data_IF_727354103308
#
_entry.id   IF_727354103308
#
_cell.length_a   1.000
_cell.length_b   1.000
_cell.length_c   1.000
_cell.angle_alpha   90.00
_cell.angle_beta   90.00
_cell.angle_gamma   90.00
#
_symmetry.space_group_name_H-M   'P 1'
#
loop_
_entity.id
_entity.type
_entity.pdbx_description
1 polymer ?
#
# COMPACT_ATOMS: atom_id res chain seq x y z
N UNK A 1 22.76 19.34 10.21
CA UNK A 1 21.32 19.04 9.67
C UNK A 1 21.11 17.97 10.66
N UNK A 2 21.82 16.91 11.37
CA UNK A 2 21.49 15.70 12.83
C UNK A 2 20.93 16.92 13.80
N UNK A 3 22.26 17.52 13.96
CA UNK A 3 22.16 18.82 15.40
C UNK A 3 21.08 19.79 14.86
N UNK A 4 20.68 20.28 13.81
CA UNK A 4 19.10 20.81 13.68
C UNK A 4 18.32 19.91 14.04
N UNK A 5 17.78 18.65 13.73
CA UNK A 5 16.86 17.60 13.76
C UNK A 5 16.84 17.38 15.26
N UNK A 6 17.98 17.51 15.90
CA UNK A 6 18.03 17.25 17.20
C UNK A 6 17.30 18.41 18.15
N UNK A 7 17.24 19.50 17.73
CA UNK A 7 17.38 20.42 18.31
C UNK A 7 15.58 20.77 18.03
N UNK A 8 15.05 20.07 16.94
CA UNK A 8 13.76 20.28 16.43
C UNK A 8 12.73 19.59 17.37
N UNK A 9 13.86 18.08 17.80
CA UNK A 9 12.88 17.01 18.53
C UNK A 9 12.85 17.24 20.22
N UNK A 10 13.82 18.02 20.67
CA UNK A 10 13.99 18.87 21.68
C UNK A 10 12.82 19.54 22.18
N UNK A 11 12.13 20.47 21.01
CA UNK A 11 11.46 21.83 21.54
C UNK A 11 10.02 21.23 20.32
N UNK A 12 10.00 20.48 19.85
CA UNK A 12 8.54 19.56 19.48
C UNK A 12 7.99 18.59 19.73
N UNK A 13 8.91 17.48 20.52
CA UNK A 13 9.09 16.09 20.53
C UNK A 13 9.06 15.40 19.75
N UNK A 14 9.54 13.61 19.26
CA UNK A 14 9.79 12.91 18.25
C UNK A 14 8.93 12.57 17.33
N UNK A 15 7.31 12.32 18.47
CA UNK A 15 6.57 11.50 18.31
C UNK A 15 5.55 12.45 17.49
N UNK A 16 6.03 14.35 17.75
CA UNK A 16 4.69 15.20 17.05
C UNK A 16 5.39 15.66 15.83
N UNK A 17 6.73 15.20 15.60
CA UNK A 17 7.18 15.85 14.39
C UNK A 17 6.85 14.55 13.26
N UNK A 18 6.69 13.31 13.51
CA UNK A 18 6.68 12.17 13.03
C UNK A 18 5.53 12.28 12.35
N UNK A 19 3.86 12.87 13.43
CA UNK A 19 2.77 12.54 12.78
C UNK A 19 2.32 14.05 11.99
N UNK A 20 3.52 14.57 11.94
CA UNK A 20 3.12 15.84 11.14
C UNK A 20 3.88 15.60 9.47
N UNK A 21 4.97 14.65 10.09
CA UNK A 21 5.75 14.32 9.01
C UNK A 21 4.75 13.20 8.20
N UNK A 22 3.77 12.43 8.70
CA UNK A 22 2.90 11.55 8.34
C UNK A 22 2.27 11.99 7.52
N UNK A 23 1.12 13.01 8.07
CA UNK A 23 0.29 14.07 7.23
C UNK A 23 0.64 14.58 6.37
N UNK A 24 2.08 14.91 6.04
CA UNK A 24 2.39 16.15 4.78
C UNK A 24 2.61 14.71 3.87
N UNK A 25 3.23 13.71 3.75
CA UNK A 25 3.54 12.51 3.19
C UNK A 25 1.96 11.53 2.55
N UNK A 26 1.11 12.07 3.75
CA UNK A 26 -0.11 11.31 3.16
C UNK A 26 -0.60 12.34 2.13
N UNK A 27 -1.05 13.98 2.38
CA UNK A 27 -1.31 14.57 1.63
C UNK A 27 -0.68 14.51 0.19
N UNK A 28 0.76 14.49 0.10
CA UNK A 28 1.43 14.73 -1.14
C UNK A 28 0.61 12.97 -2.00
N UNK A 29 0.70 12.09 -1.75
CA UNK A 29 -0.05 10.83 -1.66
C UNK A 29 -1.40 11.13 -2.28
N UNK A 30 -1.86 11.42 -1.30
CA UNK A 30 -3.32 11.78 -1.41
C UNK A 30 -3.39 12.72 -2.92
N UNK A 31 -2.81 13.54 -3.04
CA UNK A 31 -2.75 14.59 -4.55
C UNK A 31 -2.54 13.66 -5.55
N UNK A 32 -1.07 13.11 -5.42
CA UNK A 32 -0.59 12.39 -6.14
C UNK A 32 -1.60 11.13 -7.17
N UNK A 33 -2.05 10.42 -5.86
CA UNK A 33 -2.93 9.40 -6.31
C UNK A 33 -4.28 9.60 -6.84
N UNK A 34 -4.68 10.83 -6.97
CA UNK A 34 -5.86 11.07 -7.50
C UNK A 34 -5.83 11.71 -8.56
N UNK A 35 -4.36 12.80 -8.89
CA UNK A 35 -4.93 13.39 -10.48
C UNK A 35 -3.92 12.29 -11.20
N UNK A 36 -2.75 11.20 -10.77
CA UNK A 36 -2.38 10.06 -11.46
C UNK A 36 -3.30 8.87 -11.55
N UNK A 37 -4.79 8.83 -11.00
CA UNK A 37 -5.57 7.36 -10.66
C UNK A 37 -4.58 6.69 -10.39
N UNK A 38 -3.15 6.65 -9.78
CA UNK A 38 -2.32 5.36 -9.29
C UNK A 38 -3.64 4.05 -8.77
N UNK A 39 -3.47 2.96 -9.48
CA UNK A 39 -4.17 1.54 -8.43
C UNK A 39 -3.48 0.73 -8.83
N UNK A 40 -3.16 -0.16 -8.15
CA UNK A 40 -2.83 -1.66 -8.14
C UNK A 40 -3.52 -2.69 -8.87
N UNK A 41 -4.62 -2.92 -8.84
CA UNK A 41 -5.70 -3.33 -9.54
C UNK A 41 -5.89 -2.86 -10.99
N UNK A 42 -6.11 -1.68 -10.87
CA UNK A 42 -5.90 -1.41 -13.04
C UNK A 42 -4.51 -1.59 -13.58
N UNK A 43 -3.40 -2.06 -13.07
CA UNK A 43 -2.10 -2.64 -13.24
C UNK A 43 -2.41 -3.99 -14.04
N UNK A 44 -3.08 -4.61 -13.03
CA UNK A 44 -3.42 -6.32 -12.84
C UNK A 44 -4.07 -6.20 -13.75
N UNK A 45 -5.64 -5.19 -14.21
CA UNK A 45 -6.23 -5.98 -15.16
C UNK A 45 -6.23 -5.30 -16.43
N UNK A 46 -4.66 -4.75 -16.75
CA UNK A 46 -4.23 -4.70 -18.23
C UNK A 46 -3.69 -6.18 -19.23
N UNK A 47 -3.54 -6.96 -18.06
CA UNK A 47 -3.04 -8.04 -18.18
C UNK A 47 -4.30 -9.40 -18.15
N UNK A 48 -5.55 -8.80 -17.50
CA UNK A 48 -6.79 -9.83 -17.71
C UNK A 48 -7.46 -9.85 -19.00
N UNK A 49 -7.73 -11.15 -19.03
CA UNK A 49 -8.65 -11.50 -20.62
C UNK A 49 -10.07 -10.51 -20.10
N UNK A 50 -10.88 -9.59 -21.23
CA UNK A 50 -11.78 -9.44 -21.07
C UNK A 50 -12.37 -8.20 -19.96
N UNK A 51 -11.36 -7.54 -19.63
CA UNK A 51 -11.27 -6.09 -19.72
C UNK A 51 -11.27 -5.12 -20.29
N UNK A 52 -12.03 -4.22 -20.71
CA UNK A 52 -12.16 -2.80 -21.42
C UNK A 52 -10.95 -2.54 -20.97
N UNK A 53 -10.00 -2.53 -20.38
CA UNK A 53 -8.96 -1.79 -20.12
C UNK A 53 -7.81 -2.70 -20.55
N UNK A 54 -8.12 -4.16 -20.97
CA UNK A 54 -6.98 -4.99 -21.55
C UNK A 54 -7.03 -4.46 -22.51
N UNK A 55 -8.16 -3.35 -23.84
CA UNK A 55 -7.77 -2.61 -25.22
C UNK A 55 -6.56 -1.52 -24.56
N UNK A 56 -6.22 -0.99 -23.34
CA UNK A 56 -4.83 -0.81 -23.34
C UNK A 56 -3.68 -1.34 -23.48
N UNK A 57 -4.07 -2.31 -23.69
CA UNK A 57 -2.36 -3.49 -24.26
C UNK A 57 -2.47 -2.81 -25.66
N UNK A 58 -2.88 -2.60 -26.44
CA UNK A 58 -2.61 -1.68 -27.64
C UNK A 58 -1.63 -0.76 -27.37
N UNK A 59 -2.01 -0.05 -26.66
CA UNK A 59 -1.13 1.45 -25.71
C UNK A 59 0.03 1.13 -24.98
N UNK A 60 0.24 -0.02 -25.20
CA UNK A 60 1.80 -0.39 -23.80
C UNK A 60 1.74 -0.47 -22.42
N UNK A 61 0.63 -1.27 -21.84
CA UNK A 61 0.12 -1.22 -20.46
C UNK A 61 0.80 -0.31 -19.58
N UNK A 62 0.14 1.03 -19.79
CA UNK A 62 0.55 2.13 -19.15
C UNK A 62 0.22 2.50 -17.77
N UNK A 63 -0.10 1.70 -16.85
CA UNK A 63 -0.75 1.57 -15.89
C UNK A 63 -0.01 0.57 -15.13
N UNK A 64 0.62 -0.34 -15.39
CA UNK A 64 1.40 -1.35 -15.46
C UNK A 64 2.54 -0.84 -14.83
N UNK A 65 2.80 0.01 -15.99
CA UNK A 65 4.47 0.41 -16.04
C UNK A 65 4.24 1.57 -15.06
N UNK A 66 3.54 2.27 -15.00
CA UNK A 66 3.58 3.40 -13.63
C UNK A 66 3.86 2.66 -12.47
N UNK A 67 3.11 1.38 -12.51
CA UNK A 67 2.63 0.86 -11.10
C UNK A 67 4.54 0.14 -10.68
N UNK A 68 5.04 -0.07 -11.50
CA UNK A 68 6.01 -0.83 -11.52
C UNK A 68 7.62 0.36 -11.65
N UNK A 69 7.22 1.70 -12.17
CA UNK A 69 8.05 2.12 -12.01
C UNK A 69 8.45 3.33 -10.55
N UNK A 70 6.78 2.64 -9.89
CA UNK A 70 6.99 3.51 -8.71
C UNK A 70 7.34 2.15 -7.33
N UNK A 71 7.47 0.78 -7.61
CA UNK A 71 8.32 -0.03 -6.95
C UNK A 71 9.65 0.26 -7.31
N UNK A 72 10.01 0.62 -8.31
CA UNK A 72 11.42 0.48 -9.07
C UNK A 72 11.94 1.87 -8.21
N UNK A 73 11.51 2.82 -7.94
CA UNK A 73 11.96 3.93 -6.96
C UNK A 73 11.85 3.72 -6.11
N UNK A 74 10.60 3.41 -5.59
CA UNK A 74 10.95 2.76 -3.54
C UNK A 74 11.62 1.91 -3.89
N UNK A 75 11.87 1.35 -3.94
CA UNK A 75 12.94 -0.24 -3.91
C UNK A 75 14.48 0.54 -4.06
N UNK A 76 14.62 1.40 -4.98
CA UNK A 76 16.38 2.10 -4.98
C UNK A 76 16.43 3.29 -4.16
N UNK A 77 15.40 4.35 -3.80
CA UNK A 77 15.37 4.97 -2.68
C UNK A 77 15.17 4.39 -0.91
N UNK A 78 14.58 3.28 -1.14
CA UNK A 78 15.22 2.61 0.35
C UNK A 78 16.33 1.68 0.81
N UNK A 79 17.22 1.22 -0.43
CA UNK A 79 18.75 0.52 -0.43
C UNK A 79 19.52 1.78 -0.48
N UNK A 80 19.04 2.69 -0.83
CA UNK A 80 19.84 3.69 -0.81
C UNK A 80 20.14 3.84 0.61
N UNK A 81 18.80 4.36 0.96
CA UNK A 81 18.65 5.21 2.87
C UNK A 81 19.41 3.84 3.29
N UNK A 82 19.28 2.24 3.23
CA UNK A 82 19.43 1.47 3.96
C UNK A 82 21.30 1.78 4.03
N UNK A 83 21.52 1.28 2.30
CA UNK A 83 23.42 1.50 2.58
C UNK A 83 24.48 2.48 2.88
N UNK A 84 23.06 3.51 3.17
CA UNK A 84 23.72 5.00 3.65
C UNK A 84 23.66 4.92 5.29
N UNK A 85 23.23 3.67 5.78
CA UNK A 85 23.24 3.82 7.19
C UNK A 85 21.90 4.61 7.87
N UNK A 86 21.42 5.60 7.11
CA UNK A 86 20.16 6.16 7.86
C UNK A 86 19.42 5.86 8.08
N UNK A 87 18.77 4.34 7.60
CA UNK A 87 17.99 3.53 8.70
C UNK A 87 18.37 2.01 8.80
N UNK A 88 17.54 1.49 9.84
CA UNK A 88 18.29 -0.18 10.09
C UNK A 88 16.88 -0.77 9.64
N UNK A 89 16.45 -1.45 8.48
CA UNK A 89 15.11 -2.47 7.94
C UNK A 89 15.24 -3.43 9.31
N UNK A 90 15.74 -4.22 9.90
CA UNK A 90 15.81 -5.36 10.86
C UNK A 90 14.31 -4.44 11.77
N UNK A 91 14.55 -3.47 11.70
CA UNK A 91 13.24 -2.80 12.79
C UNK A 91 11.98 -2.87 11.91
N UNK A 92 12.33 -3.29 10.46
CA UNK A 92 10.65 -3.11 10.16
C UNK A 92 9.94 -4.30 10.37
N UNK A 93 8.37 -4.28 10.38
CA UNK A 93 7.88 -5.38 10.12
C UNK A 93 8.10 -6.20 9.14
N UNK A 94 8.39 -5.73 7.77
CA UNK A 94 8.80 -6.80 7.17
C UNK A 94 10.07 -7.48 7.34
N UNK A 95 11.11 -7.52 8.02
CA UNK A 95 12.06 -8.16 8.14
C UNK A 95 12.34 -9.27 10.07
N UNK A 96 11.24 -8.13 11.15
CA UNK A 96 11.62 -8.68 12.41
C UNK A 96 10.50 -9.99 12.30
N UNK A 97 9.18 -10.08 11.44
CA UNK A 97 8.27 -11.00 11.66
C UNK A 97 9.08 -12.24 11.22
N UNK A 98 9.12 -13.57 11.12
CA UNK A 98 9.19 -14.70 10.51
C UNK A 98 8.17 -15.22 9.67
N UNK A 99 9.10 -15.70 8.72
CA UNK A 99 7.90 -15.74 7.68
C UNK A 99 7.20 -17.17 7.85
N UNK A 100 5.89 -16.64 7.41
CA UNK A 100 4.59 -17.23 7.24
C UNK A 100 3.91 -17.17 6.09
N UNK A 101 4.33 -18.54 5.25
CA UNK A 101 4.46 -18.76 4.10
C UNK A 101 2.62 -18.86 3.58
N UNK A 102 2.25 -20.01 4.43
CA UNK A 102 0.55 -20.52 4.31
C UNK A 102 -0.11 -19.01 4.28
N UNK A 103 0.24 -17.90 5.58
CA UNK A 103 -0.52 -17.11 5.94
C UNK A 103 -0.67 -15.77 4.77
N UNK A 104 0.90 -15.71 4.56
CA UNK A 104 1.12 -14.87 3.13
C UNK A 104 0.25 -15.01 2.26
N UNK A 105 0.34 -16.79 1.86
CA UNK A 105 -0.46 -16.66 0.09
C UNK A 105 -1.99 -17.09 0.61
N UNK A 106 -2.55 -17.24 1.65
CA UNK A 106 -3.89 -17.33 1.88
C UNK A 106 -4.67 -15.83 1.90
N UNK A 107 -3.76 -15.03 2.73
CA UNK A 107 -3.78 -13.76 3.18
C UNK A 107 -4.15 -12.81 2.13
N UNK A 108 -2.79 -12.65 0.74
CA UNK A 108 -2.46 -12.27 -0.63
C UNK A 108 -4.03 -12.61 -1.26
N UNK A 109 -3.98 -13.96 -1.39
CA UNK A 109 -4.88 -14.45 -2.41
C UNK A 109 -6.24 -13.89 -2.05
N UNK A 110 -7.21 -13.87 -0.90
CA UNK A 110 -8.32 -13.18 -0.36
C UNK A 110 -8.17 -11.80 -0.73
N UNK A 111 -6.95 -11.35 -0.35
CA UNK A 111 -6.78 -9.21 -0.34
C UNK A 111 -7.12 -9.36 -2.07
N UNK A 112 -6.16 -10.19 -2.65
CA UNK A 112 -6.42 -9.77 -4.15
C UNK A 112 -7.87 -10.13 -4.98
N UNK A 113 -8.32 -10.78 -4.15
CA UNK A 113 -10.07 -11.58 -4.72
C UNK A 113 -10.76 -10.11 -4.28
N UNK A 114 -10.75 -9.82 -2.93
CA UNK A 114 -11.63 -8.82 -2.71
C UNK A 114 -11.43 -7.14 -3.11
N UNK A 115 -9.80 -7.16 -3.54
CA UNK A 115 -9.92 -5.90 -4.22
C UNK A 115 -10.45 -5.75 -6.04
N UNK A 116 -10.48 -6.90 -6.24
CA UNK A 116 -11.63 -7.05 -7.51
C UNK A 116 -12.73 -6.92 -7.12
N UNK A 117 -13.69 -7.74 -6.36
CA UNK A 117 -14.94 -7.73 -5.72
C UNK A 117 -15.47 -5.79 -5.66
N UNK A 118 -14.18 -5.35 -4.78
CA UNK A 118 -14.25 -4.21 -4.29
C UNK A 118 -14.28 -3.24 -5.47
N UNK A 119 -13.80 -3.80 -7.18
CA UNK A 119 -13.32 -2.21 -7.70
C UNK A 119 -12.21 -1.49 -7.35
N UNK A 120 -11.05 -1.86 -6.53
CA UNK A 120 -10.10 -1.06 -6.35
C UNK A 120 -9.41 -1.67 -5.13
N UNK A 121 -8.36 -0.83 -4.54
CA UNK A 121 -7.48 -1.57 -3.62
C UNK A 121 -7.59 -0.32 -2.74
N UNK A 122 -6.74 -0.36 -1.00
CA UNK A 122 -7.60 0.28 -0.53
C UNK A 122 -7.18 1.80 -0.55
N UNK A 123 -5.81 1.88 -0.70
CA UNK A 123 -5.14 2.97 -1.32
C UNK A 123 -6.30 3.96 -2.24
N UNK A 124 -6.98 3.20 -3.42
CA UNK A 124 -7.98 4.00 -4.13
C UNK A 124 -9.32 4.08 -3.94
N UNK A 125 -9.35 3.08 -3.17
CA UNK A 125 -10.78 3.61 -2.71
C UNK A 125 -10.82 4.62 -1.26
N UNK A 126 -9.62 4.78 -0.94
CA UNK A 126 -9.40 5.90 0.30
C UNK A 126 -9.59 7.70 -0.73
N UNK A 127 -9.12 7.40 -2.06
CA UNK A 127 -8.85 8.64 -2.49
C UNK A 127 -10.71 8.98 -3.42
N UNK A 128 -11.02 7.60 -3.85
CA UNK A 128 -12.33 7.83 -4.17
C UNK A 128 -13.56 8.63 -3.06
N UNK A 129 -13.26 7.69 -1.36
CA UNK A 129 -13.95 8.03 -0.65
C UNK A 129 -14.18 9.78 -0.32
N UNK A 130 -13.29 10.34 -0.53
CA UNK A 130 -12.15 11.57 -0.41
C UNK A 130 -13.08 12.49 -1.25
N UNK A 131 -13.02 11.66 -3.00
CA UNK A 131 -14.05 12.35 -3.90
C UNK A 131 -15.82 12.39 -3.65
N UNK A 132 -16.25 11.80 -2.66
CA UNK A 132 -17.79 11.61 -2.66
C UNK A 132 -18.32 10.26 -3.10
N UNK A 133 -17.33 9.08 -3.16
CA UNK A 133 -17.82 7.82 -3.93
C UNK A 133 -18.01 7.25 -2.18
N UNK A 134 -19.50 7.27 -2.03
CA UNK A 134 -20.16 6.60 -0.32
C UNK A 134 -19.93 4.98 -0.65
N UNK A 135 -19.59 4.24 -2.27
CA UNK A 135 -19.69 3.07 -1.93
C UNK A 135 -18.18 2.63 -1.14
N UNK A 136 -17.29 3.26 -1.70
CA UNK A 136 -16.02 3.51 -1.33
C UNK A 136 -15.57 3.73 0.14
N UNK A 137 -16.51 4.54 0.73
CA UNK A 137 -16.96 5.09 2.31
C UNK A 137 -17.08 3.49 2.75
N UNK A 138 -17.97 3.09 2.19
CA UNK A 138 -18.52 1.59 3.39
C UNK A 138 -17.53 0.50 3.17
N UNK A 139 -17.18 0.23 1.68
CA UNK A 139 -16.18 -0.50 1.59
C UNK A 139 -14.97 -0.22 2.95
N UNK A 140 -14.58 0.88 2.62
CA UNK A 140 -13.41 1.09 3.82
C UNK A 140 -14.04 0.65 5.23
N UNK A 141 -14.98 0.72 5.61
CA UNK A 141 -15.49 1.00 7.14
C UNK A 141 -15.71 -0.38 7.12
N UNK A 142 -16.01 -1.30 6.39
CA UNK A 142 -15.92 -2.38 6.31
C UNK A 142 -14.59 -3.27 6.32
N UNK A 143 -13.66 -2.98 5.61
CA UNK A 143 -11.98 -3.22 5.44
C UNK A 143 -11.54 -3.05 6.74
N UNK A 144 -11.84 -2.13 7.45
CA UNK A 144 -11.18 -1.29 8.82
C UNK A 144 -12.06 -2.22 9.65
N UNK A 145 -13.05 -2.40 9.85
CA UNK A 145 -13.48 -3.10 10.99
C UNK A 145 -13.32 -4.89 10.61
N UNK A 146 -13.17 -5.37 9.56
CA UNK A 146 -12.83 -6.36 9.67
C UNK A 146 -11.33 -6.80 9.50
N UNK A 147 -10.29 -5.78 9.55
CA UNK A 147 -8.99 -5.46 9.66
C UNK A 147 -8.71 -5.61 10.63
N UNK A 148 -9.79 -4.80 12.16
CA UNK A 148 -9.29 -4.48 12.95
C UNK A 148 -9.73 -5.77 13.94
N UNK A 149 -10.97 -6.14 13.28
CA UNK A 149 -11.27 -7.88 14.23
C UNK A 149 -10.13 -8.74 13.74
N UNK A 150 -9.46 -8.77 12.58
CA UNK A 150 -8.24 -9.33 12.23
C UNK A 150 -7.24 -9.33 13.40
N UNK A 151 -6.77 -7.72 13.40
CA UNK A 151 -5.56 -7.96 14.06
C UNK A 151 -6.26 -8.14 15.79
N UNK A 152 -7.30 -7.73 16.80
CA UNK A 152 -7.68 -7.63 17.94
C UNK A 152 -8.64 -8.27 18.23
N UNK A 153 -9.45 -8.66 17.31
CA UNK A 153 -11.10 -9.52 17.52
C UNK A 153 -10.79 -10.80 17.51
N UNK A 154 -12.32 -11.21 16.99
CA UNK A 154 -12.96 -12.45 17.16
C UNK A 154 -11.56 -12.87 15.53
N UNK A 155 -11.75 -12.27 14.42
CA UNK A 155 -11.15 -12.81 13.33
C UNK A 155 -9.58 -13.14 13.61
N UNK A 156 -8.67 -12.93 15.13
CA UNK A 156 -7.63 -13.24 14.96
C UNK A 156 -6.92 -14.41 15.14
N UNK A 157 -8.88 -15.67 15.72
CA UNK A 157 -8.10 -17.18 15.54
C UNK A 157 -7.55 -17.64 14.40
N UNK A 158 -8.82 -17.49 13.46
CA UNK A 158 -8.57 -18.24 12.10
C UNK A 158 -7.07 -17.84 11.45
N UNK A 159 -6.50 -16.45 11.81
CA UNK A 159 -5.09 -15.59 11.53
C UNK A 159 -4.05 -16.63 11.63
N UNK A 160 -4.21 -16.55 13.14
CA UNK A 160 -3.20 -17.11 14.19
C UNK A 160 -2.84 -19.05 13.48
N UNK A 161 -3.81 -19.35 13.77
CA UNK A 161 -4.28 -20.97 12.78
C UNK A 161 -3.49 -21.19 11.71
N UNK A 162 -3.63 -20.12 10.30
CA UNK A 162 -2.97 -19.92 9.60
C UNK A 162 -1.30 -19.52 9.38
N UNK A 163 -0.79 -18.59 10.63
CA UNK A 163 0.21 -18.34 10.72
C UNK A 163 1.38 -19.16 11.44
N UNK A 164 0.57 -20.70 12.59
CA UNK A 164 0.72 -20.94 13.16
C UNK A 164 0.90 -22.86 12.44
N UNK A 165 0.14 -22.79 11.22
CA UNK A 165 -0.37 -24.16 10.84
C UNK A 165 1.23 -24.30 9.78
N UNK A 166 2.37 -23.12 9.28
CA UNK A 166 3.13 -23.30 8.39
C UNK A 166 4.10 -21.85 9.07
N UNK A 167 4.95 -21.96 9.82
CA UNK A 167 5.92 -20.84 9.69
C UNK A 167 7.49 -21.47 9.57
N UNK A 168 8.12 -20.91 9.14
CA UNK A 168 9.80 -20.63 9.08
C UNK A 168 10.02 -20.06 10.26
N UNK A 169 10.71 -20.65 11.40
CA UNK A 169 11.62 -19.85 12.59
C UNK A 169 12.48 -19.02 11.80
N UNK A 170 12.65 -18.85 10.86
CA UNK A 170 13.92 -17.84 10.46
C UNK A 170 13.03 -16.62 10.00
N UNK A 171 13.84 -15.32 10.43
CA UNK A 171 13.35 -14.15 10.33
C UNK A 171 13.94 -13.93 8.63
N UNK A 172 13.53 -13.11 7.95
CA UNK A 172 14.37 -12.20 6.78
C UNK A 172 15.86 -11.78 6.83
N UNK A 173 15.60 -11.38 8.03
CA UNK A 173 16.88 -10.87 8.62
C UNK A 173 18.00 -11.92 9.12
N UNK A 174 17.78 -12.49 9.68
CA UNK A 174 18.02 -13.92 9.89
C UNK A 174 18.88 -14.27 8.78
N UNK A 175 18.09 -14.52 7.83
CA UNK A 175 18.57 -14.98 6.04
C UNK A 175 19.47 -13.99 6.09
N UNK A 176 19.07 -13.04 5.97
CA UNK A 176 20.39 -11.98 5.43
C UNK A 176 21.81 -12.20 5.71
N UNK A 177 21.67 -11.98 7.33
CA UNK A 177 22.78 -12.09 8.35
C UNK A 177 23.39 -13.54 8.08
N UNK A 178 22.85 -14.79 7.79
CA UNK A 178 23.36 -15.84 7.54
C UNK A 178 24.19 -16.11 6.13
N UNK A 179 24.04 -15.20 5.33
CA UNK A 179 24.17 -15.10 3.45
C UNK A 179 25.90 -14.80 3.77
N UNK A 180 26.44 -15.63 2.95
CA UNK A 180 27.98 -15.41 2.09
C UNK A 180 28.65 -14.27 1.87
N UNK A 181 27.61 -13.46 1.58
CA UNK A 181 27.43 -12.18 0.54
C UNK A 181 27.23 -11.19 1.11
N UNK A 182 27.65 -10.07 0.93
CA UNK A 182 28.26 -9.02 1.49
C UNK A 182 26.84 -8.16 1.55
N UNK A 183 26.34 -7.34 1.88
CA UNK A 183 24.77 -6.41 1.81
C UNK A 183 25.34 -5.46 1.13
N UNK A 184 26.33 -4.87 0.11
CA UNK A 184 26.59 -3.80 -0.49
C UNK A 184 26.48 -4.63 -1.57
N UNK A 185 26.74 -5.86 -1.61
CA UNK A 185 27.13 -6.98 -3.03
C UNK A 185 25.72 -6.59 -3.78
N UNK A 186 24.78 -6.82 -2.62
CA UNK A 186 23.57 -7.49 -2.41
C UNK A 186 22.67 -6.33 -3.39
N UNK A 187 23.13 -4.95 -2.53
CA UNK A 187 22.59 -3.55 -2.79
C UNK A 187 22.57 -2.80 -4.08
N UNK A 188 24.29 -3.06 -4.54
CA UNK A 188 24.88 -2.76 -5.78
C UNK A 188 24.22 -4.11 -6.70
N UNK A 189 23.85 -4.94 -6.95
CA UNK A 189 23.15 -5.98 -7.68
C UNK A 189 22.22 -5.38 -7.90
N UNK A 190 21.09 -5.44 -6.98
CA UNK A 190 19.56 -4.69 -7.17
C UNK A 190 20.20 -3.25 -7.87
N UNK A 191 20.66 -2.47 -7.58
CA UNK A 191 20.63 -0.92 -7.89
C UNK A 191 20.98 -1.36 -9.38
N UNK A 192 21.81 -2.15 -9.91
CA UNK A 192 22.28 -2.47 -11.22
C UNK A 192 21.06 -2.91 -11.85
N UNK A 193 20.24 -3.76 -11.68
CA UNK A 193 19.28 -4.15 -12.04
C UNK A 193 18.60 -3.64 -12.03
N UNK A 194 17.72 -2.68 -11.43
CA UNK A 194 17.11 -1.85 -11.42
C UNK A 194 17.64 -0.12 -12.19
N UNK A 195 18.54 -0.04 -12.41
CA UNK A 195 19.19 0.95 -13.47
C UNK A 195 18.77 0.28 -14.51
N UNK A 196 18.65 -0.92 -14.82
CA UNK A 196 18.73 -1.31 -16.54
C UNK A 196 16.82 -1.11 -16.38
N UNK A 197 16.46 -2.16 -15.32
CA UNK A 197 14.90 -1.75 -16.02
C UNK A 197 14.60 -0.49 -15.93
N UNK A 198 14.65 0.78 -15.24
CA UNK A 198 14.45 1.95 -15.04
C UNK A 198 14.61 2.09 -16.95
N UNK A 199 15.85 2.29 -17.44
CA UNK A 199 16.09 2.40 -18.45
C UNK A 199 15.59 1.89 -19.80
N UNK A 200 15.47 0.59 -19.47
CA UNK A 200 14.42 -0.04 -20.51
C UNK A 200 12.81 0.32 -20.20
N UNK A 201 12.30 0.42 -19.05
CA UNK A 201 10.78 1.41 -18.67
C UNK A 201 10.97 2.41 -19.64
N UNK A 202 11.94 3.32 -19.34
CA UNK A 202 12.05 4.31 -20.19
C UNK A 202 11.97 4.99 -21.59
N UNK A 203 13.07 4.17 -22.20
CA UNK A 203 12.95 3.74 -23.57
C UNK A 203 11.20 3.37 -24.24
N UNK A 204 10.63 2.85 -23.57
CA UNK A 204 9.10 2.11 -23.56
C UNK A 204 7.98 2.90 -23.36
N UNK A 205 8.17 4.16 -22.89
CA UNK A 205 6.83 4.68 -21.92
C UNK A 205 6.60 6.11 -21.94
N UNK A 206 5.65 6.72 -22.20
CA UNK A 206 4.78 8.18 -21.90
C UNK A 206 5.56 8.53 -20.96
N UNK A 207 6.25 10.19 -20.64
CA UNK A 207 6.81 10.62 -19.85
C UNK A 207 5.58 10.40 -18.73
N UNK A 208 4.54 11.03 -18.56
CA UNK A 208 3.48 10.85 -17.98
C UNK A 208 3.22 10.21 -16.54
N UNK A 209 3.67 8.75 -17.28
CA UNK A 209 3.64 7.74 -16.06
C UNK A 209 4.61 7.13 -15.56
N UNK A 210 5.52 7.37 -15.66
CA UNK A 210 6.94 7.36 -15.42
C UNK A 210 7.34 8.43 -14.51
N UNK A 211 6.99 9.96 -14.12
CA UNK A 211 6.81 11.12 -13.90
C UNK A 211 6.04 10.40 -12.38
N UNK A 212 4.91 10.22 -12.72
CA UNK A 212 3.28 9.79 -11.45
C UNK A 212 4.16 8.95 -10.90
N UNK A 213 4.28 7.74 -11.32
CA UNK A 213 4.80 6.06 -10.77
C UNK A 213 6.28 6.94 -9.99
N UNK A 214 7.29 7.37 -10.45
CA UNK A 214 8.34 8.22 -9.57
C UNK A 214 8.13 8.48 -8.51
N UNK A 215 6.87 9.54 -8.24
CA UNK A 215 6.68 10.56 -7.37
C UNK A 215 5.84 9.32 -6.33
N UNK A 216 5.28 8.70 -6.76
CA UNK A 216 4.50 7.67 -5.66
C UNK A 216 5.83 7.03 -4.79
N UNK A 217 6.66 6.66 -5.70
CA UNK A 217 7.55 5.73 -5.06
C UNK A 217 8.69 6.09 -4.14
N UNK A 218 9.28 8.10 -4.27
CA UNK A 218 9.01 8.86 -3.34
C UNK A 218 8.86 8.92 -2.13
N UNK A 219 7.14 8.91 -2.31
CA UNK A 219 6.45 9.33 -1.35
C UNK A 219 6.51 7.97 -0.04
N UNK A 220 7.05 7.24 -1.12
CA UNK A 220 7.19 5.66 -0.11
C UNK A 220 8.37 5.60 0.71
N UNK A 221 9.97 6.41 0.09
CA UNK A 221 11.41 6.76 0.55
C UNK A 221 11.20 7.34 1.54
N UNK A 222 10.23 8.41 1.66
CA UNK A 222 9.71 9.64 2.23
C UNK A 222 9.16 8.90 3.88
N UNK A 223 8.47 8.26 3.77
CA UNK A 223 7.48 7.64 4.70
C UNK A 223 8.91 6.37 5.39
N UNK A 224 9.89 6.31 5.11
CA UNK A 224 10.93 5.50 5.39
C UNK A 224 11.52 6.30 5.93
N UNK A 225 11.99 7.56 5.88
CA UNK A 225 12.81 8.45 5.95
C UNK A 225 12.43 8.99 7.39
N UNK A 226 10.96 9.16 7.28
CA UNK A 226 10.23 10.19 8.57
C UNK A 226 10.39 9.14 9.99
N UNK A 227 9.72 7.96 9.71
CA UNK A 227 10.08 6.81 10.28
C UNK A 227 11.37 6.29 10.89
N UNK A 228 12.77 6.40 9.73
CA UNK A 228 13.79 5.99 10.21
C UNK A 228 14.90 6.96 10.66
N UNK A 229 14.27 8.66 10.15
CA UNK A 229 15.39 9.46 10.55
C UNK A 229 14.70 10.28 11.46
N UNK A 230 13.37 10.78 11.35
CA UNK A 230 13.35 11.76 12.31
C UNK A 230 12.49 11.18 13.21
N UNK A 231 12.27 9.75 13.53
CA UNK A 231 11.64 9.20 14.41
C UNK A 231 12.37 8.11 15.49
N UNK A 232 13.55 8.36 14.63
CA UNK A 232 15.10 7.47 15.54
C UNK A 232 15.63 8.17 16.49
N UNK A 233 14.47 8.19 18.14
CA UNK A 233 14.49 8.63 18.93
C UNK A 233 15.28 7.43 20.24
N UNK A 234 16.08 7.11 20.96
CA UNK A 234 16.65 6.10 21.81
C UNK A 234 15.52 5.91 22.90
N UNK A 235 14.84 6.56 23.35
CA UNK A 235 14.24 6.99 24.69
C UNK A 235 12.46 6.51 24.23
N UNK A 236 12.14 7.08 23.12
CA UNK A 236 10.82 6.80 22.56
C UNK A 236 10.88 6.12 21.25
N UNK A 237 10.85 5.30 20.73
CA UNK A 237 11.45 4.78 19.73
C UNK A 237 10.42 4.62 18.77
N UNK A 238 10.24 4.89 17.20
CA UNK A 238 8.86 4.84 16.77
C UNK A 238 9.25 3.62 15.70
N UNK A 239 8.15 3.19 15.89
CA UNK A 239 7.80 1.74 14.61
C UNK A 239 8.43 2.21 13.23
N UNK A 240 9.49 1.27 12.72
CA UNK A 240 9.70 2.17 11.70
C UNK A 240 8.93 1.38 10.23
N UNK A 241 8.28 2.33 10.07
CA UNK A 241 7.15 1.82 9.37
C UNK A 241 7.30 2.99 7.74
N UNK A 242 6.40 2.49 6.42
CA UNK A 242 6.15 3.39 5.39
C UNK A 242 4.95 3.35 5.19
N UNK A 243 4.55 3.48 3.92
CA UNK A 243 2.79 3.64 3.58
C UNK A 243 2.41 1.99 3.40
N UNK A 244 0.96 2.08 4.41
CA UNK A 244 0.41 0.98 4.28
C UNK A 244 -0.94 1.49 4.62
N UNK A 245 -2.03 0.45 4.29
CA UNK A 245 -3.62 1.21 4.57
C UNK A 245 -4.53 0.22 4.83
N UNK A 246 -4.27 -0.74 5.16
CA UNK A 246 -5.46 -2.05 5.70
C UNK A 246 -5.22 -1.81 7.07
N UNK A 247 -4.18 -1.82 7.89
CA UNK A 247 -4.24 -1.47 9.22
C UNK A 247 -4.32 -0.45 9.61
N UNK A 248 -3.73 0.68 9.01
CA UNK A 248 -4.03 2.34 9.38
C UNK A 248 -5.73 2.61 9.31
N UNK A 249 -6.43 2.00 8.86
CA UNK A 249 -7.80 2.69 8.13
C UNK A 249 -8.80 1.52 9.49
N UNK A 250 -8.29 0.72 10.09
CA UNK A 250 -8.42 -0.04 11.17
C UNK A 250 -8.50 1.05 12.31
N UNK A 251 -6.90 1.04 12.83
CA UNK A 251 -6.47 1.98 13.92
C UNK A 251 -7.51 3.24 13.83
N UNK A 252 -7.75 4.13 12.69
CA UNK A 252 -7.86 5.20 12.50
C UNK A 252 -9.44 4.94 13.05
N UNK A 253 -10.22 4.01 12.65
CA UNK A 253 -11.71 3.83 13.45
C UNK A 253 -11.71 3.58 15.04
N UNK A 254 -10.23 2.81 15.02
CA UNK A 254 -10.51 2.43 16.56
C UNK A 254 -9.95 4.04 17.53
N UNK A 255 -9.04 4.61 16.87
CA UNK A 255 -8.89 6.25 17.12
C UNK A 255 -10.16 7.12 17.31
N UNK A 256 -10.96 6.87 16.47
CA UNK A 256 -11.88 7.88 16.18
C UNK A 256 -13.32 7.02 17.75
N UNK A 257 -13.13 5.59 17.82
CA UNK A 257 -14.22 4.86 18.93
C UNK A 257 -13.08 5.35 20.56
N UNK A 258 -12.14 5.83 20.88
CA UNK A 258 -11.72 5.48 21.62
C UNK A 258 -10.29 7.22 21.79
N UNK A 259 -11.14 8.11 21.51
CA UNK A 259 -10.24 9.30 21.02
C UNK A 259 -9.40 9.59 22.55
N UNK A 260 -10.22 9.84 23.68
CA UNK A 260 -9.82 10.07 24.91
C UNK A 260 -8.25 9.20 25.37
N UNK A 261 -8.15 8.49 25.05
CA UNK A 261 -7.20 7.39 25.66
C UNK A 261 -6.31 6.67 24.79
N UNK A 262 -6.21 7.12 23.18
CA UNK A 262 -5.14 7.39 22.31
C UNK A 262 -4.34 8.25 21.87
N UNK A 263 -3.60 7.78 21.29
CA UNK A 263 -2.65 9.15 20.73
C UNK A 263 -2.64 8.98 19.18
N UNK A 264 -2.90 10.29 19.00
CA UNK A 264 -2.40 10.13 16.93
C UNK A 264 -1.53 9.52 16.59
N UNK A 265 -0.92 8.38 16.12
CA UNK A 265 0.11 7.35 15.96
C UNK A 265 0.52 8.05 14.09
N UNK A 266 1.44 7.45 13.96
CA UNK A 266 2.11 7.95 12.17
C UNK A 266 0.86 7.26 11.39
N UNK A 267 0.19 6.41 11.41
CA UNK A 267 -0.76 5.73 10.72
C UNK A 267 -1.82 6.25 10.53
N UNK A 268 -2.66 7.16 11.26
CA UNK A 268 -3.79 7.81 11.35
C UNK A 268 -3.37 9.10 11.24
N UNK A 269 -2.54 9.61 10.96
CA UNK A 269 -1.81 10.88 10.74
C UNK A 269 -1.73 10.81 9.04
N UNK A 270 -1.52 9.90 8.55
CA UNK A 270 -0.85 9.43 7.53
C UNK A 270 -2.19 9.11 6.35
N UNK A 271 -3.15 8.39 7.02
CA UNK A 271 -4.94 8.26 6.65
C UNK A 271 -5.35 9.36 6.68
N UNK A 272 -5.36 10.57 7.68
CA UNK A 272 -5.75 11.89 7.35
C UNK A 272 -5.09 12.83 6.62
N UNK A 273 -4.31 12.60 5.91
CA UNK A 273 -3.36 13.42 5.37
C UNK A 273 -3.57 13.24 3.91
N UNK A 274 -4.40 11.42 3.82
CA UNK A 274 -3.99 11.00 2.03
C UNK A 274 -5.52 11.53 2.35
N UNK A 275 -6.29 11.17 2.58
CA UNK A 275 -7.79 11.83 2.75
C UNK A 275 -8.08 13.26 2.40
N UNK A 276 -7.35 13.89 3.08
CA UNK A 276 -7.04 15.93 2.95
C UNK A 276 -6.68 16.07 1.52
N UNK A 277 -5.56 15.38 1.45
CA UNK A 277 -5.06 15.48 0.12
C UNK A 277 -5.70 15.46 -1.28
N UNK A 278 -6.49 14.09 -1.18
CA UNK A 278 -7.48 13.55 -2.39
C UNK A 278 -8.23 14.42 -1.96
N UNK A 279 -8.95 14.64 -1.18
CA UNK A 279 -10.49 15.54 -1.11
C UNK A 279 -9.86 17.10 -1.59
N UNK A 280 -9.10 17.89 -1.29
CA UNK A 280 -8.47 18.85 -1.91
C UNK A 280 -8.49 19.26 -3.62
N UNK A 281 -7.35 18.19 -3.87
CA UNK A 281 -7.21 17.41 -4.90
C UNK A 281 -8.69 17.69 -5.95
N UNK A 282 -9.37 16.59 -5.71
CA UNK A 282 -10.49 16.42 -6.24
C UNK A 282 -11.68 18.09 -5.75
N UNK A 283 -11.93 18.72 -5.05
CA UNK A 283 -12.61 20.21 -5.32
C UNK A 283 -11.39 20.90 -6.64
N UNK A 284 -10.12 21.34 -5.90
CA UNK A 284 -9.67 21.90 -7.05
C UNK A 284 -10.03 21.37 -8.78
N UNK A 285 -9.87 20.14 -9.00
CA UNK A 285 -10.06 19.35 -10.07
C UNK A 285 -11.67 19.15 -10.63
N UNK A 286 -12.59 19.76 -9.90
CA UNK A 286 -13.93 19.67 -9.67
C UNK A 286 -14.50 17.82 -10.11
N UNK A 287 -13.80 17.37 -9.19
CA UNK A 287 -14.03 15.84 -9.70
C UNK A 287 -15.10 15.22 -8.19
N UNK A 288 -15.46 16.32 -7.41
CA UNK A 288 -16.06 15.63 -6.18
C UNK A 288 -17.66 15.88 -6.77
N UNK A 289 -17.74 14.63 -6.51
CA UNK A 289 -19.28 14.08 -7.12
C UNK A 289 -19.58 13.05 -5.99
N UNK A 290 -21.10 13.12 -5.53
CA UNK A 290 -21.81 12.23 -4.11
C UNK A 290 -21.90 11.26 -5.26
N UNK A 291 -21.60 9.83 -5.19
CA UNK A 291 -22.37 8.48 -5.79
C UNK A 291 -22.94 7.64 -4.86
N UNK A 292 -23.91 6.92 -4.61
CA UNK A 292 -24.16 5.86 -4.06
C UNK A 292 -24.47 5.04 -4.86
N UNK A 293 -24.88 3.97 -4.01
CA UNK A 293 -25.01 2.32 -4.91
C UNK A 293 -26.14 2.51 -5.44
N UNK A 294 -26.41 1.53 -6.84
CA UNK A 294 -27.21 1.70 -7.77
C UNK A 294 -27.85 0.48 -7.92
N UNK A 295 -27.79 -0.52 -6.77
CA UNK A 295 -28.29 -2.02 -6.73
C UNK A 295 -27.66 -2.55 -5.11
N UNK A 296 -28.55 -3.77 -4.62
CA UNK A 296 -28.68 -4.60 -3.63
C UNK A 296 -27.51 -5.08 -3.85
N UNK A 297 -27.24 -5.98 -4.81
CA UNK A 297 -26.22 -6.95 -5.70
C UNK A 297 -24.70 -6.21 -5.53
N UNK A 298 -24.99 -4.61 -5.83
CA UNK A 298 -23.27 -4.04 -6.00
C UNK A 298 -23.24 -3.89 -4.30
N UNK A 299 -24.26 -3.56 -3.12
CA UNK A 299 -23.78 -3.69 -2.22
C UNK A 299 -22.85 -4.86 -1.29
N UNK A 300 -23.44 -5.38 -1.85
CA UNK A 300 -23.16 -7.02 -0.85
C UNK A 300 -21.68 -7.30 -1.55
N UNK A 301 -21.66 -6.99 -3.13
CA UNK A 301 -19.86 -7.00 -3.53
C UNK A 301 -18.75 -6.48 -3.09
N UNK A 302 -19.38 -4.97 -2.66
CA UNK A 302 -18.84 -4.26 -2.09
C UNK A 302 -18.60 -4.50 -0.58
N UNK A 303 -19.03 -4.85 -0.11
CA UNK A 303 -19.02 -5.48 1.30
C UNK A 303 -18.27 -6.73 1.68
N UNK A 304 -18.60 -7.82 0.56
CA UNK A 304 -17.74 -9.46 0.72
C UNK A 304 -16.16 -8.88 0.17
N UNK A 305 -16.03 -7.67 -0.76
CA UNK A 305 -14.98 -7.33 -1.08
C UNK A 305 -14.10 -6.45 0.18
N UNK A 306 -14.25 -5.83 1.06
CA UNK A 306 -14.01 -5.24 1.93
C UNK A 306 -13.81 -6.32 3.23
N UNK A 307 -14.84 -7.26 3.26
CA UNK A 307 -14.02 -8.12 4.34
C UNK A 307 -12.95 -9.06 3.76
N UNK A 308 -12.95 -9.59 2.63
CA UNK A 308 -11.92 -10.16 1.96
C UNK A 308 -10.65 -9.62 2.69
N UNK A 309 -10.61 -8.09 1.92
CA UNK A 309 -9.54 -7.21 1.98
C UNK A 309 -9.31 -6.68 3.28
N UNK A 310 -10.14 -6.71 4.26
CA UNK A 310 -9.57 -6.48 5.69
C UNK A 310 -8.85 -7.77 6.32
N UNK A 311 -9.56 -9.25 6.16
CA UNK A 311 -8.67 -10.29 6.72
C UNK A 311 -7.59 -10.20 5.61
N UNK A 312 -7.69 -10.23 4.94
CA UNK A 312 -6.57 -11.20 3.68
C UNK A 312 -5.34 -9.79 3.58
N UNK A 313 -5.60 -8.53 4.02
CA UNK A 313 -4.79 -7.59 4.08
C UNK A 313 -3.98 -7.67 5.41
N UNK A 314 -4.53 -7.71 6.61
CA UNK A 314 -3.58 -8.21 7.56
C UNK A 314 -2.83 -9.51 7.95
N UNK A 315 -3.42 -10.56 7.63
CA UNK A 315 -2.69 -11.68 7.35
C UNK A 315 -2.10 -11.76 6.53
N UNK A 316 -1.61 -11.02 5.24
CA UNK A 316 -0.48 -10.95 3.86
C UNK A 316 0.14 -9.79 4.73
N UNK A 317 0.25 -9.60 6.14
CA UNK A 317 0.93 -8.26 6.56
C UNK A 317 0.83 -6.77 6.00
N UNK A 318 0.06 -6.70 5.02
CA UNK A 318 0.28 -5.52 4.51
C UNK A 318 -1.21 -5.70 2.93
N UNK A 319 -0.84 -4.30 2.15
CA UNK A 319 -1.92 -4.49 0.96
C UNK A 319 -0.89 -4.12 0.23
N UNK A 320 -2.01 -3.97 -1.16
CA UNK A 320 -1.10 -4.36 -2.49
C UNK A 320 0.05 -2.46 -2.52
N UNK A 321 -0.28 -1.73 -1.59
CA UNK A 321 1.05 -0.46 -1.24
C UNK A 321 1.81 -0.66 -0.40
N UNK A 322 1.16 -1.47 0.59
CA UNK A 322 2.15 -1.82 1.92
C UNK A 322 2.93 -3.27 1.34
N UNK A 323 2.49 -3.80 0.75
CA UNK A 323 3.32 -5.15 0.46
C UNK A 323 3.92 -4.74 -0.61
N UNK A 324 3.40 -4.49 -1.68
CA UNK A 324 3.71 -3.81 -3.47
C UNK A 324 4.84 -3.11 -3.65
N UNK A 325 5.14 -1.90 -2.44
CA UNK A 325 5.49 -0.99 -2.71
C UNK A 325 6.24 -0.65 -1.38
N UNK A 326 6.01 -0.93 0.11
CA UNK A 326 7.13 -0.83 1.35
C UNK A 326 7.77 -2.26 1.56
N UNK A 327 6.86 -2.78 1.25
CA UNK A 327 7.58 -4.32 1.79
C UNK A 327 8.68 -5.01 0.21
N UNK A 328 8.13 -5.02 -0.55
CA UNK A 328 9.42 -4.82 -2.21
C UNK A 328 10.72 -3.89 -1.56
N UNK A 329 10.13 -2.58 -1.32
CA UNK A 329 11.60 -1.96 -1.53
C UNK A 329 12.22 -2.16 0.16
N UNK A 330 12.33 -3.12 0.79
CA UNK A 330 12.79 -3.27 1.77
C UNK A 330 13.72 -4.94 1.26
N UNK A 331 13.38 -5.37 -0.10
CA UNK A 331 13.62 -6.55 -0.37
C UNK A 331 13.49 -7.83 0.20
N UNK A 332 12.35 -7.59 1.12
CA UNK A 332 11.73 -8.78 2.21
C UNK A 332 10.92 -9.97 0.92
N UNK A 333 11.34 -11.20 1.00
CA UNK A 333 11.08 -12.24 0.64
C UNK A 333 10.14 -12.96 1.09
N UNK A 334 9.13 -12.27 2.22
CA UNK A 334 8.00 -12.13 2.42
C UNK A 334 7.11 -11.63 1.73
N UNK A 335 7.15 -10.42 1.17
CA UNK A 335 6.74 -9.36 0.07
C UNK A 335 6.66 -9.79 -1.04
N UNK A 336 7.55 -10.29 -1.53
CA UNK A 336 7.81 -10.93 -2.68
C UNK A 336 6.55 -12.16 -2.66
N UNK A 337 6.61 -13.04 -1.90
CA UNK A 337 5.30 -13.96 -2.21
C UNK A 337 3.93 -13.44 -1.81
N UNK A 338 3.67 -12.10 -0.63
CA UNK A 338 2.48 -11.58 -0.49
C UNK A 338 2.36 -11.15 -1.91
N UNK A 339 2.91 -10.02 -2.74
CA UNK A 339 2.32 -9.60 -3.84
C UNK A 339 2.35 -10.30 -4.78
N UNK A 340 2.83 -11.31 -5.06
CA UNK A 340 2.85 -12.89 -6.20
C UNK A 340 1.04 -13.42 -5.73
N UNK A 341 0.79 -13.87 -4.31
CA UNK A 341 -0.59 -13.78 -4.08
C UNK A 341 -1.85 -13.19 -4.34
N UNK A 342 -1.46 -11.46 -4.24
CA UNK A 342 -2.39 -10.69 -4.22
C UNK A 342 -2.65 -10.82 -5.54
N UNK A 343 -1.25 -10.41 -6.86
CA UNK A 343 -1.54 -11.07 -7.91
C UNK A 343 -2.41 -11.98 -8.71
N UNK A 344 -1.97 -13.26 -7.91
CA UNK A 344 -2.57 -14.31 -8.28
C UNK A 344 -4.35 -14.69 -7.96
N UNK A 345 -4.81 -14.02 -7.11
CA UNK A 345 -6.03 -13.57 -6.39
C UNK A 345 -6.54 -12.92 -6.28
N UNK A 346 -6.16 -11.51 -7.36
CA UNK A 346 -6.88 -10.74 -8.13
C UNK A 346 -7.09 -11.44 -9.81
N UNK A 347 -5.86 -11.74 -10.28
CA UNK A 347 -6.38 -12.29 -11.84
C UNK A 347 -7.04 -13.31 -11.82
N UNK A 348 -7.16 -14.65 -10.70
CA UNK A 348 -7.98 -15.88 -10.49
C UNK A 348 -9.54 -15.03 -10.34
N UNK A 349 -9.67 -14.35 -9.62
CA UNK A 349 -11.19 -13.59 -9.11
C UNK A 349 -11.66 -12.47 -10.62
N UNK A 350 -10.80 -11.96 -11.53
CA UNK A 350 -11.26 -11.52 -12.66
C UNK A 350 -11.42 -12.16 -14.00
N UNK A 351 -10.95 -13.44 -13.81
CA UNK A 351 -11.09 -14.75 -14.89
C UNK A 351 -12.61 -15.49 -14.22
N UNK A 352 -12.37 -15.61 -13.21
CA UNK A 352 -13.93 -16.28 -12.68
C UNK A 352 -14.93 -15.21 -12.88
N UNK A 353 -15.07 -14.23 -12.99
CA UNK A 353 -15.76 -12.97 -13.10
C UNK A 353 -15.79 -12.78 -14.40
N UNK A 354 -15.13 -12.92 -14.92
CA UNK A 354 -15.52 -12.71 -16.89
C UNK A 354 -15.83 -14.19 -17.61
N UNK A 355 -15.95 -15.15 -16.93
CA UNK A 355 -16.47 -16.51 -17.06
C UNK A 355 -17.71 -16.90 -16.65
N UNK A 356 -18.29 -15.96 -15.59
CA UNK A 356 -19.54 -15.92 -15.49
C UNK A 356 -20.36 -14.72 -15.85
N UNK A 357 -19.53 -14.22 -16.67
CA UNK A 357 -20.71 -13.68 -18.09
C UNK A 357 -20.89 -11.74 -17.42
N UNK A 358 -19.97 -11.64 -16.02
CA UNK A 358 -19.86 -9.65 -15.23
C UNK A 358 -19.03 -9.27 -16.07
N UNK A 359 -20.03 -8.18 -16.89
CA UNK A 359 -18.96 -7.07 -17.14
C UNK A 359 -18.29 -6.51 -16.21
N UNK A 360 -16.94 -6.39 -16.22
CA UNK A 360 -15.81 -5.56 -14.82
C UNK A 360 -16.52 -4.57 -14.41
N UNK A 361 -16.67 -4.67 -12.86
CA UNK A 361 -17.17 -2.87 -12.43
C UNK A 361 -16.13 -2.06 -12.66
N UNK A 362 -16.34 -1.17 -13.92
CA UNK A 362 -15.54 -0.20 -13.78
C UNK A 362 -15.63 0.80 -12.91
N UNK A 363 -14.62 1.30 -12.49
CA UNK A 363 -14.58 2.73 -11.30
C UNK A 363 -15.21 3.98 -12.53
N UNK A 364 -16.17 4.40 -12.17
CA UNK A 364 -17.01 5.52 -12.80
C UNK A 364 -15.99 6.02 -14.10
N UNK A 365 -15.91 6.55 -15.25
CA UNK A 365 -15.55 7.14 -15.63
C UNK A 365 -15.87 8.65 -15.08
N UNK A 366 -15.06 9.24 -14.89
CA UNK A 366 -15.27 10.78 -14.45
C UNK A 366 -15.43 11.12 -15.99
N UNK A 367 -16.70 11.33 -16.52
CA UNK A 367 -16.84 12.18 -17.56
C UNK A 367 -16.05 13.49 -17.35
N UNK A 368 -15.72 14.30 -18.77
CA UNK A 368 -14.62 15.16 -18.92
C UNK A 368 -15.92 16.71 -18.25
N UNK A 369 -16.00 17.38 -17.70
CA UNK A 369 -17.31 18.50 -17.74
C UNK A 369 -17.07 18.82 -19.23
N UNK A 370 -18.22 18.95 -19.80
CA UNK A 370 -18.62 19.91 -20.82
C UNK A 370 -18.47 20.85 -20.71
#
# INVERSE_FOLDING_TARGET
>A
MIEQLDLLREDYGTATLVVWGAFGIGVLFGVIAEFSRYCARAALAEWAPGDERSAGAANGHPRSKQYLTAVLVALAGTQLLFVSQNIDLAQSIYWSVPIRPLALLAGGLLFGAGMVLAGGCVSRLLVLAASGNGRSIVTLLVTGIAGYATLRGILSYPRIWLETAWSLETTPAQVFESGTVSPLLIAAAMAVTLAILLALLIRRSGMKGIATGAAVGLVVVAGWAVTGIVGADDFEPTQLASLSFVAPVGETIQFLMIFTGDTIRFSVALLGGVLAGAFASALVGRRFHFKGFTSERSLVRYVAGGLLMGFGGVTALGCSVGQGLSGISTASLSSVIAVLAIAAGGYGMMRLRAAAGERAVTAPRLQPAE
#
